data_IF_251640422492
#
_entry.id   IF_251640422492
#
_cell.length_a   1.000
_cell.length_b   1.000
_cell.length_c   1.000
_cell.angle_alpha   90.00
_cell.angle_beta   90.00
_cell.angle_gamma   90.00
#
_symmetry.space_group_name_H-M   'P 1'
#
loop_
_entity.id
_entity.type
_entity.pdbx_description
1 polymer ?
#
# COMPACT_ATOMS: atom_id res chain seq x y z
N UNK A 1 -17.73 7.38 7.10
CA UNK A 1 -16.69 6.60 7.36
C UNK A 1 -16.11 6.79 5.72
N UNK A 2 -14.66 6.12 6.63
CA UNK A 2 -13.49 5.80 5.71
C UNK A 2 -12.89 4.42 6.40
N UNK A 3 -12.44 3.54 5.14
CA UNK A 3 -11.69 2.55 5.95
C UNK A 3 -9.99 2.79 5.46
N UNK A 4 -9.26 2.31 6.27
CA UNK A 4 -7.92 2.42 5.80
C UNK A 4 -7.36 0.96 6.33
N UNK A 5 -6.94 0.50 5.08
CA UNK A 5 -6.93 -0.89 5.37
C UNK A 5 -4.73 -1.18 5.13
N UNK A 6 -4.28 -1.84 6.09
CA UNK A 6 -3.16 -1.61 6.07
C UNK A 6 -2.20 -3.24 6.18
N UNK A 7 -1.33 -3.29 6.09
CA UNK A 7 -0.53 -4.88 6.41
C UNK A 7 -1.66 -5.37 7.41
N UNK A 8 -1.42 -7.02 6.59
CA UNK A 8 -1.91 -7.83 7.74
C UNK A 8 -4.15 -7.79 7.36
N UNK A 9 -4.32 -6.58 6.85
CA UNK A 9 -5.95 -6.49 6.39
C UNK A 9 -6.56 -7.34 5.79
N UNK A 10 -7.60 -7.78 6.03
CA UNK A 10 -8.60 -8.47 5.47
C UNK A 10 -10.01 -7.90 5.38
N UNK A 11 -10.19 -8.86 4.16
CA UNK A 11 -12.14 -8.30 3.77
C UNK A 11 -13.21 -8.63 5.21
N UNK A 12 -13.70 -7.75 5.66
CA UNK A 12 -14.42 -7.03 6.34
C UNK A 12 -15.71 -7.27 5.90
N UNK A 13 -16.48 -7.88 6.44
CA UNK A 13 -18.12 -8.41 6.17
C UNK A 13 -18.89 -6.97 6.35
N UNK A 14 -19.55 -6.49 5.48
CA UNK A 14 -20.13 -5.26 5.73
C UNK A 14 -19.11 -3.96 4.97
N UNK A 15 -18.22 -3.97 4.94
CA UNK A 15 -17.28 -3.03 4.48
C UNK A 15 -17.21 -2.85 3.16
N UNK A 16 -17.05 -3.82 2.19
CA UNK A 16 -17.44 -3.74 0.70
C UNK A 16 -17.71 -2.74 0.25
N UNK A 17 -18.70 -2.25 0.55
CA UNK A 17 -18.98 -0.56 -0.01
C UNK A 17 -18.83 0.87 0.50
N UNK A 18 -18.08 0.56 1.32
CA UNK A 18 -16.70 1.76 2.34
C UNK A 18 -15.72 2.04 1.62
N UNK A 19 -15.59 3.33 1.15
CA UNK A 19 -14.31 4.06 0.89
C UNK A 19 -13.34 3.83 1.35
N UNK A 20 -12.28 2.96 0.54
CA UNK A 20 -11.42 2.59 1.25
C UNK A 20 -9.46 2.93 1.03
N UNK A 21 -9.24 3.23 1.49
CA UNK A 21 -7.79 3.89 1.44
C UNK A 21 -6.85 2.73 1.92
N UNK A 22 -6.21 1.49 0.85
CA UNK A 22 -5.45 0.60 1.14
C UNK A 22 -3.46 0.35 0.81
N UNK A 23 -3.00 -0.09 1.48
CA UNK A 23 -1.63 0.24 1.17
C UNK A 23 -1.13 -1.14 0.48
N UNK A 24 -0.26 -1.56 -0.29
CA UNK A 24 -0.26 -2.76 -1.39
C UNK A 24 -0.40 -3.83 -0.34
N UNK A 25 -0.12 -3.88 0.97
CA UNK A 25 0.02 -5.43 1.06
C UNK A 25 -1.44 -5.70 1.70
N UNK A 26 -2.64 -4.94 1.60
CA UNK A 26 -3.53 -5.02 2.06
C UNK A 26 -4.35 -5.69 0.58
N UNK A 27 -5.76 -6.61 1.10
CA UNK A 27 -6.58 -6.44 -0.18
C UNK A 27 -7.00 -5.33 -1.36
N UNK A 28 -7.46 -5.81 -2.60
CA UNK A 28 -7.93 -4.73 -2.99
C UNK A 28 -9.12 -4.73 -2.89
N UNK A 29 -9.62 -3.27 -2.91
CA UNK A 29 -10.69 -2.55 -2.32
C UNK A 29 -11.61 -2.20 -3.74
N UNK A 30 -12.95 -2.98 -3.21
CA UNK A 30 -13.90 -2.35 -4.32
C UNK A 30 -14.21 -1.00 -4.70
N UNK A 31 -13.90 0.20 -3.48
CA UNK A 31 -14.45 1.41 -3.22
C UNK A 31 -12.81 1.97 -3.47
N UNK A 32 -11.50 1.60 -4.08
CA UNK A 32 -10.00 2.25 -3.95
C UNK A 32 -10.45 4.09 -3.88
N UNK A 33 -9.43 4.36 -2.80
CA UNK A 33 -9.44 5.94 -2.37
C UNK A 33 -8.09 5.97 -2.24
N UNK A 34 -7.76 6.82 -3.21
CA UNK A 34 -6.14 7.23 -3.19
C UNK A 34 -5.39 7.79 -2.29
N UNK A 35 -4.14 7.37 -1.62
CA UNK A 35 -3.90 7.91 -0.46
C UNK A 35 -3.35 9.01 -0.52
N UNK A 36 -3.06 10.11 -1.14
CA UNK A 36 -2.91 11.62 -1.51
C UNK A 36 -3.51 12.29 -1.00
N UNK A 37 -5.54 11.84 -1.34
CA UNK A 37 -6.11 12.63 -1.14
C UNK A 37 -6.74 12.48 0.45
N UNK A 38 -6.49 12.22 1.77
CA UNK A 38 -5.89 11.92 2.49
C UNK A 38 -5.42 13.46 3.35
N UNK A 39 -5.38 14.44 2.95
CA UNK A 39 -4.76 15.63 2.81
C UNK A 39 -6.01 16.34 3.00
N UNK A 40 -6.98 16.36 2.34
CA UNK A 40 -8.32 16.71 1.56
C UNK A 40 -10.00 16.27 2.93
N UNK A 41 -9.75 14.90 3.40
CA UNK A 41 -10.25 14.28 4.25
C UNK A 41 -10.55 15.32 5.73
N UNK A 42 -9.09 15.63 5.99
CA UNK A 42 -8.80 16.47 7.00
C UNK A 42 -9.80 17.72 7.27
N UNK A 43 -10.21 18.12 6.11
CA UNK A 43 -10.17 19.58 5.55
C UNK A 43 -12.18 19.70 5.88
N UNK A 44 -12.32 20.40 6.45
CA UNK A 44 -14.19 21.11 6.84
C UNK A 44 -14.63 21.10 5.63
N UNK A 45 -13.92 21.76 4.59
CA UNK A 45 -14.25 22.50 3.36
C UNK A 45 -12.86 22.60 2.80
N UNK A 46 -13.78 21.92 1.28
CA UNK A 46 -12.17 22.45 -0.26
C UNK A 46 -13.64 22.91 -0.99
N UNK A 47 -12.41 24.23 -1.54
CA UNK A 47 -12.95 24.52 -2.86
C UNK A 47 -12.57 23.86 -4.20
N UNK A 48 -13.91 24.02 -4.87
CA UNK A 48 -13.27 23.11 -6.39
C UNK A 48 -13.89 24.25 -7.20
N UNK A 49 -13.36 25.03 -8.30
CA UNK A 49 -14.04 25.48 -8.70
C UNK A 49 -14.73 26.74 -8.15
N UNK A 50 -16.10 27.13 -8.24
CA UNK A 50 -17.10 27.89 -7.99
C UNK A 50 -17.83 27.52 -6.55
N UNK A 51 -17.41 25.53 -6.33
CA UNK A 51 -18.27 24.92 -5.33
C UNK A 51 -17.74 24.66 -4.06
N UNK A 52 -17.82 24.63 -3.16
CA UNK A 52 -17.40 24.33 -1.82
C UNK A 52 -17.77 23.09 -1.47
N UNK A 53 -17.52 21.86 -1.26
CA UNK A 53 -17.65 20.20 -0.54
C UNK A 53 -17.23 20.38 0.80
N UNK A 54 -17.92 19.39 1.09
CA UNK A 54 -17.68 19.20 2.49
C UNK A 54 -16.79 17.92 2.71
N UNK A 55 -15.36 17.89 2.91
CA UNK A 55 -14.81 16.52 2.89
C UNK A 55 -14.29 15.95 3.79
N UNK A 56 -14.78 16.50 5.28
CA UNK A 56 -14.49 15.85 6.32
C UNK A 56 -14.57 14.70 6.66
N UNK A 57 -14.11 14.11 6.86
CA UNK A 57 -14.49 12.61 7.41
C UNK A 57 -14.35 12.42 8.57
N UNK A 58 -15.86 12.17 9.28
CA UNK A 58 -16.40 11.91 10.36
C UNK A 58 -16.09 10.67 11.45
N UNK A 59 -15.78 9.23 10.75
CA UNK A 59 -15.22 8.36 11.02
C UNK A 59 -14.42 7.41 9.98
N UNK A 60 -13.16 6.91 10.90
CA UNK A 60 -12.18 6.30 10.20
C UNK A 60 -12.25 4.57 10.78
N UNK A 61 -12.32 3.71 10.05
CA UNK A 61 -12.23 1.90 10.49
C UNK A 61 -10.82 2.22 9.77
N UNK A 62 -9.65 1.64 10.73
CA UNK A 62 -8.70 0.79 10.53
C UNK A 62 -8.70 -1.01 10.32
N UNK A 63 -8.17 -1.60 9.35
CA UNK A 63 -8.18 -2.60 9.61
C UNK A 63 -6.27 -3.18 9.15
N UNK A 64 -6.09 -4.31 10.25
CA UNK A 64 -4.84 -4.16 10.05
C UNK A 64 -3.89 -3.47 10.29
N UNK A 65 -2.85 -3.22 9.86
CA UNK A 65 -1.38 -2.37 10.69
C UNK A 65 -1.12 -1.10 9.17
N UNK A 66 -1.79 -0.13 8.93
CA UNK A 66 -1.44 0.77 8.08
C UNK A 66 -0.24 2.25 9.04
N UNK A 67 0.69 2.00 7.55
CA UNK A 67 2.16 2.64 8.11
C UNK A 67 2.73 3.45 7.44
N UNK A 68 2.36 3.42 6.32
CA UNK A 68 3.05 4.18 5.01
C UNK A 68 2.61 5.44 4.79
N UNK A 69 1.68 6.21 5.20
CA UNK A 69 1.52 7.72 4.72
C UNK A 69 1.30 8.52 5.65
N UNK A 70 2.40 9.54 5.87
CA UNK A 70 1.86 10.41 6.85
C UNK A 70 0.67 11.03 6.86
N UNK A 71 -0.13 11.69 5.94
CA UNK A 71 -0.98 11.99 5.75
C UNK A 71 -2.59 11.01 6.13
N UNK A 72 -2.36 9.79 5.74
CA UNK A 72 -3.17 9.00 6.17
C UNK A 72 -3.27 8.42 7.77
N UNK A 73 -2.03 8.39 8.27
CA UNK A 73 -1.72 8.21 9.76
C UNK A 73 -2.23 9.08 10.44
N UNK A 74 -2.38 10.61 9.72
CA UNK A 74 -3.12 12.18 10.79
C UNK A 74 -4.31 11.89 11.05
N UNK A 75 -5.13 11.18 10.07
CA UNK A 75 -6.64 10.86 10.02
C UNK A 75 -6.62 10.23 11.01
N UNK A 76 -5.61 8.91 11.38
CA UNK A 76 -6.38 8.25 12.38
C UNK A 76 -5.81 8.56 13.48
N UNK A 77 -5.70 10.21 13.98
CA UNK A 77 -4.61 10.73 14.95
C UNK A 77 -5.72 11.98 15.20
N UNK A 78 -6.69 12.15 13.97
CA UNK A 78 -7.10 13.48 14.27
C UNK A 78 -8.11 13.31 15.47
N UNK A 79 -8.47 13.96 16.86
CA UNK A 79 -8.93 13.50 17.71
C UNK A 79 -10.47 14.38 17.71
N UNK A 80 -11.09 14.75 16.48
CA UNK A 80 -12.57 15.24 16.11
C UNK A 80 -12.90 13.93 15.37
N UNK A 81 -12.58 12.64 14.72
CA UNK A 81 -12.60 12.00 13.83
C UNK A 81 -13.01 10.41 14.81
N UNK A 82 -13.86 9.92 14.79
CA UNK A 82 -14.78 8.52 15.30
C UNK A 82 -13.89 7.18 14.59
N UNK A 83 -12.72 7.13 15.93
CA UNK A 83 -11.67 5.79 15.11
C UNK A 83 -12.30 4.77 16.25
N UNK A 84 -12.27 3.59 14.63
CA UNK A 84 -12.27 2.24 15.21
C UNK A 84 -11.10 1.36 14.63
N UNK A 85 -10.36 0.45 15.25
CA UNK A 85 -9.52 -0.01 14.98
C UNK A 85 -10.05 -1.61 14.87
N UNK A 86 -9.87 -2.83 14.16
CA UNK A 86 -10.18 -4.02 13.94
C UNK A 86 -8.67 -4.62 13.90
N UNK A 87 -8.56 -5.72 14.41
CA UNK A 87 -7.50 -6.51 14.14
C UNK A 87 -8.05 -8.27 14.61
N UNK A 88 -7.72 -9.01 14.16
CA UNK A 88 -7.35 -10.28 14.09
C UNK A 88 -6.67 -10.98 15.25
N UNK A 89 -5.79 -10.24 15.57
CA UNK A 89 -5.01 -10.58 17.04
C UNK A 89 -5.25 -10.04 18.35
N UNK A 90 -4.51 -9.98 18.73
CA UNK A 90 -4.36 -8.96 20.44
C UNK A 90 -3.44 -7.71 19.93
N UNK A 91 -3.12 -7.27 18.86
CA UNK A 91 -2.26 -6.10 18.84
C UNK A 91 -3.02 -5.68 17.75
N UNK A 92 -3.09 -4.05 18.27
CA UNK A 92 -3.91 -3.07 17.54
C UNK A 92 -3.40 -1.73 17.19
N UNK A 93 -3.61 -1.26 15.97
CA UNK A 93 -2.56 -0.21 15.52
C UNK A 93 -3.39 0.93 16.28
N UNK A 94 -3.36 1.46 17.23
CA UNK A 94 -3.72 1.84 18.33
C UNK A 94 -2.99 3.78 18.54
N UNK A 95 -2.67 4.63 17.63
CA UNK A 95 -1.96 5.33 18.46
C UNK A 95 -3.15 6.55 19.32
N UNK A 96 -3.77 6.48 19.27
CA UNK A 96 -5.04 7.36 20.15
C UNK A 96 -5.36 6.97 21.50
N UNK A 97 -4.48 5.74 21.86
CA UNK A 97 -4.68 4.99 23.31
C UNK A 97 -6.34 4.80 23.46
N UNK A 98 -6.82 4.96 25.04
CA UNK A 98 -8.29 4.99 24.70
C UNK A 98 -9.51 5.61 24.63
N UNK A 99 -8.97 6.50 23.35
CA UNK A 99 -9.79 7.37 22.17
C UNK A 99 -10.47 6.52 21.52
N UNK A 100 -9.51 5.37 21.13
CA UNK A 100 -10.63 4.45 19.76
C UNK A 100 -11.21 3.10 20.27
N UNK A 101 -11.98 2.85 19.83
CA UNK A 101 -12.74 1.86 19.87
C UNK A 101 -12.08 0.19 19.28
N UNK A 102 -11.98 -0.14 19.96
CA UNK A 102 -11.44 -1.51 19.41
C UNK A 102 -11.98 -2.75 19.37
N UNK A 103 -12.34 -3.76 18.39
CA UNK A 103 -12.85 -4.93 17.99
C UNK A 103 -12.36 -5.58 16.90
N UNK A 104 -13.05 -7.27 16.40
CA UNK A 104 -12.70 -8.11 15.87
C UNK A 104 -13.16 -7.88 14.56
N UNK A 105 -14.69 -7.32 14.49
CA UNK A 105 -15.84 -7.21 13.91
C UNK A 105 -16.35 -5.98 13.62
N UNK A 106 -17.03 -5.89 13.19
CA UNK A 106 -17.82 -4.40 12.90
C UNK A 106 -19.84 -4.73 12.07
N UNK A 107 -20.27 -4.13 12.84
CA UNK A 107 -21.74 -3.98 12.25
C UNK A 107 -22.06 -3.24 11.88
N UNK A 108 -22.07 -2.87 10.33
CA UNK A 108 -22.49 -1.60 9.72
C UNK A 108 -23.90 -1.74 10.13
N UNK A 109 -24.49 -0.10 10.48
CA UNK A 109 -25.55 0.45 9.57
C UNK A 109 -26.00 1.65 9.04
N UNK A 110 -26.40 1.16 7.59
CA UNK A 110 -26.76 1.81 6.26
C UNK A 110 -25.56 1.97 5.44
N UNK A 111 -25.54 2.79 4.58
CA UNK A 111 -25.18 2.68 2.89
C UNK A 111 -24.47 4.04 3.37
N UNK A 112 -23.19 4.10 2.47
CA UNK A 112 -22.32 5.58 2.35
C UNK A 112 -23.47 6.57 1.54
N UNK A 113 -23.73 7.48 1.87
CA UNK A 113 -24.18 8.56 1.32
C UNK A 113 -23.55 8.69 -0.40
N UNK A 114 -24.03 8.73 -0.94
CA UNK A 114 -23.77 8.80 -2.82
C UNK A 114 -22.93 10.14 -2.94
N UNK A 115 -23.37 11.45 -2.08
CA UNK A 115 -22.50 12.61 -2.09
C UNK A 115 -20.79 12.05 -1.35
N UNK A 116 -21.09 11.24 -0.22
CA UNK A 116 -19.84 10.76 -0.10
C UNK A 116 -18.71 10.47 -1.25
N UNK A 117 -19.24 9.23 -1.50
CA UNK A 117 -19.10 8.44 -2.65
C UNK A 117 -18.04 8.92 -3.94
N UNK A 118 -19.23 10.05 -4.63
CA UNK A 118 -18.60 11.17 -5.37
C UNK A 118 -17.85 11.96 -5.17
N UNK A 119 -17.22 12.32 -3.62
CA UNK A 119 -16.13 13.04 -3.33
C UNK A 119 -14.96 12.14 -3.22
N UNK A 120 -15.09 10.96 -3.03
CA UNK A 120 -13.81 10.31 -2.47
C UNK A 120 -13.50 9.69 -4.04
N UNK A 121 -14.60 9.60 -5.21
CA UNK A 121 -14.02 9.22 -6.61
C UNK A 121 -13.50 10.20 -7.17
N UNK A 122 -14.40 11.02 -7.31
CA UNK A 122 -13.65 12.26 -7.97
C UNK A 122 -12.30 13.23 -7.15
N UNK A 123 -12.07 12.93 -5.67
CA UNK A 123 -10.70 13.28 -5.19
C UNK A 123 -9.91 12.40 -5.39
N UNK A 124 -9.91 11.11 -5.80
CA UNK A 124 -8.77 9.44 -6.34
C UNK A 124 -8.96 9.84 -7.94
N UNK A 125 -9.69 10.50 -8.77
CA UNK A 125 -9.54 10.71 -10.25
C UNK A 125 -8.55 11.84 -10.22
N UNK A 126 -8.67 12.85 -9.35
CA UNK A 126 -7.84 14.37 -9.07
C UNK A 126 -6.15 13.69 -9.20
N UNK A 127 -6.17 13.13 -7.54
CA UNK A 127 -5.06 12.31 -7.50
C UNK A 127 -4.10 11.26 -8.26
N UNK A 128 -5.03 10.31 -8.97
CA UNK A 128 -4.42 9.89 -10.15
C UNK A 128 -4.09 10.40 -11.69
N UNK A 129 -5.07 11.47 -11.38
CA UNK A 129 -4.21 12.69 -12.43
C UNK A 129 -3.10 13.25 -12.21
N UNK A 130 -3.09 13.46 -11.40
CA UNK A 130 -1.76 13.93 -10.41
C UNK A 130 -0.40 13.57 -10.99
N UNK A 131 -0.78 11.94 -10.45
CA UNK A 131 0.24 10.88 -10.56
C UNK A 131 0.92 10.75 -12.13
N UNK A 132 -0.34 10.53 -13.18
CA UNK A 132 -0.07 10.46 -14.46
C UNK A 132 0.88 11.81 -15.35
N UNK A 133 0.48 13.02 -14.65
CA UNK A 133 1.05 14.38 -14.77
C UNK A 133 2.57 14.28 -14.60
N UNK A 134 2.80 14.20 -13.57
CA UNK A 134 3.69 13.93 -12.51
C UNK A 134 5.08 12.31 -13.48
N UNK A 135 4.18 11.81 -13.80
CA UNK A 135 5.27 10.45 -14.87
C UNK A 135 5.25 10.78 -16.16
N UNK A 136 4.38 11.84 -16.82
CA UNK A 136 5.10 12.61 -18.04
C UNK A 136 5.93 13.71 -18.40
N UNK A 137 6.10 14.51 -17.03
CA UNK A 137 6.59 15.57 -17.12
C UNK A 137 8.23 15.35 -17.00
N UNK A 138 9.03 15.25 -18.14
CA UNK A 138 10.39 15.66 -19.12
C UNK A 138 11.05 15.82 -17.85
N UNK A 139 10.82 17.24 -17.40
CA UNK A 139 11.98 18.04 -16.50
C UNK A 139 12.01 16.97 -15.29
N UNK A 140 11.30 16.90 -14.50
CA UNK A 140 11.47 15.90 -13.61
C UNK A 140 11.74 14.71 -13.58
N UNK A 141 12.79 14.33 -14.51
CA UNK A 141 13.19 12.90 -15.52
C UNK A 141 12.77 11.61 -15.13
N UNK A 142 13.21 10.33 -14.38
CA UNK A 142 13.06 9.43 -14.38
C UNK A 142 13.34 8.71 -12.75
N UNK A 143 12.42 8.59 -12.29
CA UNK A 143 11.95 8.80 -10.69
C UNK A 143 11.23 7.32 -10.27
N UNK A 144 11.87 7.15 -8.49
CA UNK A 144 11.47 5.64 -8.31
C UNK A 144 9.49 5.51 -8.75
N UNK A 145 8.83 6.81 -9.24
CA UNK A 145 7.08 6.42 -9.04
C UNK A 145 7.23 5.63 -10.71
N UNK A 146 7.91 6.25 -11.44
CA UNK A 146 8.42 5.55 -13.28
C UNK A 146 8.52 3.81 -12.72
N UNK A 147 9.65 3.74 -12.20
CA UNK A 147 9.72 2.06 -11.71
C UNK A 147 8.68 1.38 -11.16
N UNK A 148 7.65 2.09 -10.32
CA UNK A 148 6.74 1.31 -10.03
C UNK A 148 5.49 0.86 -10.51
N UNK A 149 5.26 2.35 -11.08
CA UNK A 149 4.39 2.37 -12.41
C UNK A 149 4.55 1.10 -13.52
N UNK A 150 5.80 1.14 -13.97
CA UNK A 150 6.15 -0.02 -14.93
C UNK A 150 5.91 -1.31 -14.38
N UNK A 151 6.28 -1.38 -13.06
CA UNK A 151 6.05 -2.90 -12.38
C UNK A 151 4.37 -3.16 -12.31
N UNK A 152 3.72 -2.23 -11.93
CA UNK A 152 2.61 -2.29 -11.65
C UNK A 152 1.91 -2.75 -13.16
N UNK A 153 2.37 -1.79 -13.98
CA UNK A 153 1.87 -2.53 -15.98
C UNK A 153 2.03 -3.86 -16.12
N UNK A 154 3.15 -4.43 -15.56
CA UNK A 154 3.53 -5.64 -16.02
C UNK A 154 2.64 -6.46 -15.22
N UNK A 155 2.08 -6.51 -13.73
CA UNK A 155 1.53 -7.61 -13.08
C UNK A 155 0.08 -8.20 -13.75
N UNK A 156 -0.36 -9.28 -13.30
CA UNK A 156 -1.09 -10.22 -14.09
C UNK A 156 -1.46 -11.03 -12.33
N UNK A 157 -3.63 -10.94 -13.33
CA UNK A 157 -3.99 -11.86 -12.04
C UNK A 157 -3.18 -13.08 -11.52
N UNK A 158 -2.86 -13.47 -10.31
CA UNK A 158 -2.10 -14.73 -9.38
C UNK A 158 -0.54 -14.37 -10.15
N UNK A 159 -0.30 -13.13 -9.92
CA UNK A 159 0.97 -12.42 -9.84
C UNK A 159 1.32 -12.31 -8.37
N UNK A 160 2.43 -12.73 -7.81
CA UNK A 160 3.20 -11.97 -6.49
C UNK A 160 4.25 -10.81 -6.57
N UNK A 161 3.55 -9.96 -5.53
CA UNK A 161 4.67 -8.66 -5.63
C UNK A 161 5.31 -9.01 -4.34
N UNK A 162 6.33 -8.65 -4.15
CA UNK A 162 7.75 -8.59 -3.28
C UNK A 162 7.87 -6.74 -2.97
N UNK A 163 7.82 -6.09 -2.48
CA UNK A 163 8.17 -4.38 -2.01
C UNK A 163 8.80 -4.64 -0.58
N UNK A 164 10.15 -4.08 -0.82
CA UNK A 164 10.83 -3.82 -0.42
C UNK A 164 10.88 -2.33 0.48
N UNK A 165 11.29 -2.42 1.67
CA UNK A 165 10.74 -0.80 2.45
C UNK A 165 11.43 0.56 2.11
N UNK A 166 10.97 0.93 2.76
CA UNK A 166 11.30 2.63 1.93
C UNK A 166 10.63 3.05 1.04
N UNK A 167 11.07 3.86 -0.08
CA UNK A 167 10.59 4.61 -0.92
C UNK A 167 9.94 3.53 -2.74
N UNK A 168 10.12 2.16 -2.23
CA UNK A 168 9.40 1.26 -3.50
C UNK A 168 7.92 1.00 -2.90
N UNK A 169 7.95 0.98 -1.74
CA UNK A 169 6.08 0.73 -1.36
C UNK A 169 5.93 1.38 -1.05
N UNK A 170 5.76 3.02 -1.11
CA UNK A 170 5.33 4.22 -1.39
C UNK A 170 4.95 4.47 -2.66
N UNK A 171 6.00 4.04 -3.76
CA UNK A 171 5.76 4.71 -4.65
C UNK A 171 4.59 3.64 -5.25
N UNK A 172 4.92 2.10 -5.06
CA UNK A 172 3.40 1.34 -5.55
C UNK A 172 2.20 1.65 -4.36
N UNK A 173 2.40 2.23 -3.79
CA UNK A 173 0.59 2.66 -2.91
C UNK A 173 0.35 3.95 -4.07
N UNK A 174 1.24 4.63 -4.42
CA UNK A 174 0.57 6.03 -5.54
C UNK A 174 0.20 5.80 -6.85
N UNK A 175 0.92 4.62 -7.38
CA UNK A 175 0.51 4.26 -8.94
C UNK A 175 -0.62 3.41 -8.93
N UNK A 176 -1.60 3.22 -7.39
CA UNK A 176 -2.74 2.94 -7.82
C UNK A 176 -2.74 1.15 -7.24
N UNK A 177 -1.83 0.67 -6.67
CA UNK A 177 -1.73 -0.74 -5.82
C UNK A 177 -2.46 -0.93 -4.62
N UNK A 178 -2.83 -1.43 -3.86
CA UNK A 178 -3.05 -3.23 -4.01
C UNK A 178 -3.97 -2.90 -5.90
N UNK A 179 -3.65 -4.23 -6.51
CA UNK A 179 -4.23 -4.62 -7.61
C UNK A 179 -5.10 -6.14 -6.96
N UNK A 180 -6.51 -6.23 -7.31
CA UNK A 180 -6.92 -7.63 -7.26
C UNK A 180 -6.23 -8.68 -7.82
N UNK A 181 -6.62 -9.40 -7.00
CA UNK A 181 -5.73 -10.81 -7.71
C UNK A 181 -4.14 -10.85 -7.74
N UNK A 182 -3.94 -9.82 -7.17
CA UNK A 182 -1.77 -10.24 -6.84
C UNK A 182 -1.82 -9.75 -5.45
N UNK A 183 -0.83 -10.54 -5.00
CA UNK A 183 -0.69 -11.17 -3.76
C UNK A 183 0.56 -10.68 -3.59
N UNK A 184 0.25 -9.42 -2.34
CA UNK A 184 1.42 -8.68 -2.11
C UNK A 184 2.27 -8.49 -0.60
N UNK A 185 3.68 -8.67 -0.50
CA UNK A 185 4.16 -8.46 0.31
C UNK A 185 5.12 -7.81 0.59
N UNK A 186 5.20 -7.55 2.25
CA UNK A 186 6.46 -6.21 2.20
C UNK A 186 6.78 -6.39 3.66
N UNK A 187 8.07 -5.88 3.91
CA UNK A 187 8.42 -6.59 5.36
C UNK A 187 7.92 -5.39 6.15
N UNK A 188 6.13 -4.75 6.82
CA UNK A 188 6.28 -3.86 6.94
C UNK A 188 6.55 -3.34 8.53
N UNK A 189 5.87 -4.74 9.44
CA UNK A 189 6.29 -5.09 10.91
C UNK A 189 7.41 -4.08 11.41
N UNK A 190 9.07 -4.66 11.36
CA UNK A 190 9.60 -3.48 11.43
C UNK A 190 10.07 -2.66 10.00
N UNK A 191 9.54 -2.95 9.36
CA UNK A 191 10.26 -2.09 7.70
C UNK A 191 11.68 -2.21 7.39
N UNK A 192 12.33 -3.12 7.82
CA UNK A 192 14.32 -3.18 7.25
C UNK A 192 14.14 -3.31 6.45
N UNK A 193 15.34 -3.22 5.85
CA UNK A 193 16.11 -3.73 4.55
C UNK A 193 16.96 -4.76 4.70
N UNK A 194 16.78 -5.70 5.70
CA UNK A 194 17.71 -7.01 5.84
C UNK A 194 16.26 -7.96 5.42
N UNK A 195 17.44 -8.94 4.46
CA UNK A 195 16.78 -10.03 3.97
C UNK A 195 15.53 -9.80 3.02
N UNK A 196 15.35 -9.15 2.08
CA UNK A 196 14.42 -8.60 1.41
C UNK A 196 14.83 -9.39 -0.07
N UNK A 197 15.55 -9.69 -0.77
CA UNK A 197 16.04 -10.88 -1.49
C UNK A 197 15.79 -12.14 -1.13
N UNK A 198 16.45 -12.83 0.36
CA UNK A 198 15.57 -14.05 1.02
C UNK A 198 14.44 -13.93 0.61
N UNK A 199 13.47 -13.06 1.22
CA UNK A 199 12.31 -13.03 1.17
C UNK A 199 11.50 -13.26 -0.25
N UNK A 200 11.74 -12.71 -0.64
CA UNK A 200 11.52 -12.81 -2.43
C UNK A 200 11.39 -14.50 -3.26
N UNK A 201 12.75 -14.65 -2.43
CA UNK A 201 13.53 -16.05 -3.02
C UNK A 201 12.74 -16.95 -2.35
N UNK A 202 12.22 -16.94 -1.25
CA UNK A 202 11.51 -17.60 -0.27
C UNK A 202 9.88 -17.90 -0.67
N UNK A 203 9.35 -16.39 -1.02
CA UNK A 203 8.07 -16.51 -1.42
C UNK A 203 8.04 -17.21 -2.99
N UNK A 204 8.82 -16.99 -3.66
CA UNK A 204 8.95 -17.89 -4.70
C UNK A 204 8.99 -19.15 -4.94
N UNK A 205 9.34 -19.71 -4.07
CA UNK A 205 9.66 -21.00 -3.37
C UNK A 205 8.52 -21.78 -3.23
N UNK A 206 8.26 -21.08 -2.15
CA UNK A 206 6.81 -21.18 -1.65
C UNK A 206 5.60 -21.39 -2.78
N UNK A 207 5.24 -20.09 -3.60
CA UNK A 207 4.40 -20.37 -4.94
C UNK A 207 4.35 -21.27 -5.77
N UNK A 208 5.93 -21.81 -6.23
CA UNK A 208 6.23 -22.85 -7.05
C UNK A 208 5.75 -24.21 -6.10
N UNK A 209 5.31 -24.21 -5.06
CA UNK A 209 5.62 -25.81 -4.71
C UNK A 209 3.87 -25.77 -4.34
N UNK A 210 3.22 -24.98 -4.95
CA UNK A 210 2.15 -24.62 -4.33
C UNK A 210 1.23 -25.85 -5.49
N UNK A 211 1.78 -25.56 -6.56
CA UNK A 211 1.21 -26.56 -7.38
C UNK A 211 2.28 -27.06 -7.85
N UNK A 212 2.98 -28.14 -7.77
CA UNK A 212 4.05 -29.46 -8.76
C UNK A 212 3.97 -29.69 -9.94
N UNK A 213 2.62 -29.55 -10.20
CA UNK A 213 2.16 -30.50 -11.55
C UNK A 213 2.58 -29.21 -12.63
N UNK A 214 2.21 -28.21 -11.64
CA UNK A 214 2.23 -26.76 -13.04
C UNK A 214 3.66 -27.16 -13.95
N UNK A 215 3.42 -26.89 -15.21
CA UNK A 215 3.85 -26.37 -16.00
C UNK A 215 4.89 -25.82 -16.67
N UNK A 216 4.36 -24.12 -15.39
CA UNK A 216 5.30 -22.84 -15.43
C UNK A 216 4.64 -22.59 -13.87
N UNK A 217 5.90 -22.04 -13.43
CA UNK A 217 6.16 -22.01 -12.04
C UNK A 217 5.43 -20.37 -11.56
N UNK A 218 4.87 -20.01 -11.05
CA UNK A 218 4.19 -18.69 -11.21
C UNK A 218 5.10 -17.52 -10.94
N UNK A 219 4.81 -16.15 -11.31
CA UNK A 219 5.25 -14.84 -11.76
C UNK A 219 5.62 -14.40 -10.26
N UNK A 220 6.64 -14.36 -9.69
CA UNK A 220 7.04 -13.83 -9.03
C UNK A 220 7.99 -12.32 -9.47
N UNK A 221 7.61 -11.08 -8.65
CA UNK A 221 8.66 -9.49 -8.96
C UNK A 221 8.31 -9.39 -7.49
N UNK A 222 9.83 -8.63 -7.50
CA UNK A 222 10.07 -8.11 -6.04
C UNK A 222 10.85 -6.75 -6.62
N UNK A 223 10.01 -5.62 -6.25
CA UNK A 223 10.80 -4.28 -6.34
C UNK A 223 11.53 -3.24 -4.74
N UNK A 224 12.60 -2.97 -5.31
CA UNK A 224 13.32 -2.70 -3.68
C UNK A 224 14.45 -1.55 -4.47
N UNK A 225 14.74 -0.58 -3.77
CA UNK A 225 15.51 0.24 -3.56
C UNK A 225 17.13 -0.69 -3.66
N UNK A 226 18.51 0.46 -4.27
CA UNK A 226 19.70 -0.40 -4.70
C UNK A 226 20.21 -0.19 -3.41
N UNK A 227 19.64 0.76 -2.22
CA UNK A 227 20.61 0.12 -0.71
C UNK A 227 20.39 -1.10 0.00
N UNK A 228 18.71 -1.23 -0.21
CA UNK A 228 17.73 -2.42 0.08
C UNK A 228 18.66 -3.93 -0.95
N UNK A 229 18.64 -3.66 -1.80
CA UNK A 229 19.64 -4.60 -2.81
C UNK A 229 20.78 -5.03 -2.31
N UNK A 230 21.97 -4.15 -2.07
CA UNK A 230 23.23 -4.21 -2.08
C UNK A 230 23.43 -4.76 -0.43
N UNK A 231 22.31 -4.40 0.59
CA UNK A 231 22.59 -4.45 1.91
C UNK A 231 21.98 -6.82 2.59
N UNK A 232 21.18 -6.96 0.99
CA UNK A 232 20.86 -8.45 1.21
C UNK A 232 21.47 -9.04 -0.30
N UNK A 233 22.19 -8.88 -1.39
CA UNK A 233 23.20 -9.54 -2.44
C UNK A 233 23.77 -10.62 -1.97
N UNK A 234 23.71 -11.12 -1.01
CA UNK A 234 24.68 -12.39 -0.20
C UNK A 234 23.19 -13.22 -0.64
N UNK A 235 22.11 -13.46 -0.49
CA UNK A 235 21.18 -13.86 -0.69
C UNK A 235 20.68 -14.10 -2.10
N UNK A 236 21.63 -13.78 -3.02
CA UNK A 236 21.64 -14.28 -4.19
C UNK A 236 22.75 -15.79 -4.65
N UNK A 237 23.68 -15.87 -3.68
CA UNK A 237 24.37 -17.17 -3.34
C UNK A 237 23.72 -18.61 -3.16
N UNK A 238 22.63 -18.74 -3.83
CA UNK A 238 22.17 -20.02 -3.49
C UNK A 238 23.01 -21.07 -4.03
N UNK A 239 23.41 -22.42 -2.63
CA UNK A 239 24.24 -23.40 -3.40
C UNK A 239 23.55 -24.10 -4.74
N UNK A 240 24.39 -25.04 -5.36
CA UNK A 240 23.81 -26.09 -6.41
C UNK A 240 22.81 -27.16 -5.94
N UNK A 241 23.01 -27.79 -4.76
CA UNK A 241 22.03 -28.21 -4.00
C UNK A 241 21.15 -28.22 -3.61
N UNK A 242 20.53 -26.62 -3.44
CA UNK A 242 19.29 -26.18 -3.02
C UNK A 242 18.81 -25.67 -3.84
N UNK A 243 16.96 -25.85 -3.83
CA UNK A 243 15.87 -25.17 -4.65
C UNK A 243 16.22 -23.69 -5.34
N UNK A 244 15.83 -23.59 -6.19
CA UNK A 244 15.93 -22.33 -7.31
C UNK A 244 15.08 -21.93 -7.56
N UNK A 245 14.52 -20.00 -7.30
CA UNK A 245 13.53 -19.86 -7.81
C UNK A 245 13.25 -19.76 -9.35
N UNK A 246 12.55 -20.25 -9.99
CA UNK A 246 12.15 -20.51 -11.27
C UNK A 246 11.65 -19.07 -12.57
N UNK A 247 10.95 -18.25 -12.04
CA UNK A 247 9.82 -17.26 -12.15
C UNK A 247 10.36 -16.17 -11.41
N UNK A 248 11.49 -15.57 -10.92
CA UNK A 248 11.88 -14.41 -9.62
C UNK A 248 12.30 -13.22 -10.53
N UNK A 249 11.71 -12.30 -11.06
CA UNK A 249 12.27 -11.05 -11.34
C UNK A 249 12.46 -10.26 -10.35
N UNK A 250 13.93 -9.73 -10.15
CA UNK A 250 14.10 -8.40 -8.76
C UNK A 250 14.25 -7.37 -9.84
N UNK A 251 13.45 -6.03 -9.80
CA UNK A 251 13.53 -4.85 -10.13
C UNK A 251 14.12 -3.99 -9.19
N UNK A 252 14.88 -3.40 -9.60
CA UNK A 252 16.14 -2.34 -8.68
C UNK A 252 16.03 -0.92 -8.77
N UNK A 253 15.12 -0.37 -8.22
CA UNK A 253 14.90 1.42 -8.52
C UNK A 253 16.60 2.26 -7.68
N UNK A 254 17.30 2.36 -8.28
CA UNK A 254 18.87 3.09 -8.16
C UNK A 254 18.41 4.18 -8.14
N UNK A 255 18.17 5.16 -7.09
CA UNK A 255 18.34 6.45 -7.10
C UNK A 255 19.55 6.94 -6.58
N UNK A 256 21.11 6.42 -6.63
CA UNK A 256 21.94 6.25 -6.24
C UNK A 256 22.51 5.97 -4.45
N UNK A 257 21.03 5.59 -3.85
CA UNK A 257 21.65 5.73 -2.53
C UNK A 257 20.87 6.63 -1.79
N UNK A 258 20.12 6.54 -0.55
CA UNK A 258 19.92 7.54 0.47
C UNK A 258 18.81 8.34 0.41
N UNK A 259 18.33 8.20 -1.25
CA UNK A 259 16.67 9.15 -1.05
C UNK A 259 16.05 9.13 -0.21
N UNK A 260 15.84 8.32 0.39
CA UNK A 260 14.52 7.94 1.60
C UNK A 260 15.05 9.38 2.50
N UNK A 261 16.16 9.87 3.05
CA UNK A 261 16.67 10.71 3.83
C UNK A 261 16.45 11.99 3.65
N UNK A 262 16.16 12.58 2.33
CA UNK A 262 15.41 13.62 1.88
C UNK A 262 14.48 13.78 2.14
N UNK A 263 13.60 12.93 2.60
CA UNK A 263 12.15 12.84 3.11
C UNK A 263 11.65 13.16 4.68
N UNK A 264 12.72 12.81 5.42
CA UNK A 264 13.46 13.33 6.64
C UNK A 264 13.38 14.72 7.17
N UNK A 265 13.14 14.99 8.79
CA UNK A 265 13.20 16.15 9.16
C UNK A 265 14.40 16.76 9.08
N UNK A 266 15.43 16.02 9.75
CA UNK A 266 16.78 16.09 9.54
C UNK A 266 17.89 15.96 8.10
N UNK A 267 17.15 16.14 7.36
CA UNK A 267 17.64 15.65 5.60
C UNK A 267 17.96 16.80 5.05
#
# INVERSE_FOLDING_TARGET
TLVIAGDEAWEVEGLEDVPTIAEPSAPGPYHPVHPATAHIFRKAQVSANDYVVNTKVEQVIVVGHPTLHRSVLALMNDPDIDLVVLSRTKDFTNQRGNDARLGTTVKVTGEPSREWMKICEGATDMAGQAVRETLEDEDLGFTGLHVAAAVGDTLSVNDTLVLGASNPVRDAALVGLPFDGVDTYSPRGAAGIDGTIAQAIGISLATQSLDPTNWRAPRVMALMGDVTFLHDANSLLIPEDQPRPENLTIVVANDNGGGIFETLEQG
#
